data_IF_571170384795
#
_entry.id   IF_571170384795
#
_cell.length_a   1.000
_cell.length_b   1.000
_cell.length_c   1.000
_cell.angle_alpha   90.00
_cell.angle_beta   90.00
_cell.angle_gamma   90.00
#
_symmetry.space_group_name_H-M   'P 1'
#
loop_
_entity.id
_entity.type
_entity.pdbx_description
1 polymer ?
#
# COMPACT_ATOMS: atom_id res chain seq x y z
N UNK A 1 -11.41 -3.25 -12.88
CA UNK A 1 -11.78 -4.78 -13.69
C UNK A 1 -12.30 -4.95 -14.27
N UNK A 2 -13.62 -4.86 -15.01
CA UNK A 2 -14.22 -5.67 -16.18
C UNK A 2 -13.74 -5.21 -17.21
N UNK A 3 -13.06 -4.14 -17.73
CA UNK A 3 -12.15 -4.03 -18.65
C UNK A 3 -10.83 -4.98 -18.70
N UNK A 4 -10.51 -5.15 -17.79
CA UNK A 4 -9.01 -5.85 -17.32
C UNK A 4 -9.41 -7.49 -18.13
N UNK A 5 -10.40 -7.62 -17.25
CA UNK A 5 -10.89 -9.26 -17.89
C UNK A 5 -11.36 -9.32 -19.22
N UNK A 6 -12.19 -8.69 -19.74
CA UNK A 6 -12.83 -8.58 -20.83
C UNK A 6 -11.07 -8.67 -22.03
N UNK A 7 -10.65 -8.17 -22.08
CA UNK A 7 -9.29 -7.13 -22.63
C UNK A 7 -8.23 -8.27 -22.51
N UNK A 8 -7.60 -8.62 -21.07
CA UNK A 8 -6.41 -9.44 -21.02
C UNK A 8 -6.37 -10.85 -20.73
N UNK A 9 -7.81 -10.85 -19.98
CA UNK A 9 -7.92 -12.29 -19.97
C UNK A 9 -8.27 -13.19 -21.29
N UNK A 10 -9.94 -12.14 -21.53
CA UNK A 10 -10.81 -12.96 -22.32
C UNK A 10 -10.18 -13.11 -23.69
N UNK A 11 -9.48 -11.76 -24.63
CA UNK A 11 -8.96 -11.65 -25.38
C UNK A 11 -7.69 -12.14 -25.57
N UNK A 12 -7.12 -12.69 -24.55
CA UNK A 12 -5.76 -13.53 -24.42
C UNK A 12 -4.19 -12.52 -24.89
N UNK A 13 -4.59 -10.90 -25.07
CA UNK A 13 -3.67 -9.79 -24.77
C UNK A 13 -2.73 -9.73 -23.41
N UNK A 14 -2.21 -11.01 -22.91
CA UNK A 14 -1.21 -10.70 -22.12
C UNK A 14 0.40 -11.29 -22.67
N UNK A 15 1.12 -10.42 -22.66
CA UNK A 15 2.68 -10.53 -23.25
C UNK A 15 3.15 -11.00 -22.19
N UNK A 16 3.91 -12.60 -21.90
CA UNK A 16 4.39 -12.99 -21.26
C UNK A 16 6.10 -12.84 -21.04
N UNK A 17 6.70 -12.39 -20.31
CA UNK A 17 7.81 -11.37 -20.28
C UNK A 17 8.72 -12.79 -19.05
N UNK A 18 9.73 -13.75 -19.56
CA UNK A 18 10.73 -14.23 -19.11
C UNK A 18 12.01 -13.82 -18.15
N UNK A 19 12.03 -13.81 -17.05
CA UNK A 19 13.79 -13.12 -16.70
C UNK A 19 14.99 -13.94 -17.13
N UNK A 20 15.56 -13.49 -18.24
CA UNK A 20 17.04 -14.50 -18.26
C UNK A 20 17.77 -13.66 -17.84
N UNK A 21 18.19 -14.27 -16.87
CA UNK A 21 19.73 -13.71 -16.87
C UNK A 21 20.54 -13.56 -17.89
N UNK A 22 20.67 -14.24 -18.63
CA UNK A 22 21.92 -13.80 -19.81
C UNK A 22 21.35 -13.16 -21.06
N UNK A 23 19.89 -12.74 -20.73
CA UNK A 23 19.10 -11.73 -21.74
C UNK A 23 20.09 -10.91 -22.45
N UNK A 24 21.06 -10.33 -23.23
CA UNK A 24 21.68 -9.33 -23.66
C UNK A 24 20.72 -7.80 -24.18
N UNK A 25 19.76 -8.01 -24.00
CA UNK A 25 18.68 -6.94 -24.76
C UNK A 25 18.29 -5.50 -23.87
N UNK A 26 17.61 -4.87 -24.35
CA UNK A 26 17.24 -3.53 -23.66
C UNK A 26 16.56 -3.76 -21.98
N UNK A 27 16.23 -5.60 -21.76
CA UNK A 27 15.83 -5.95 -20.26
C UNK A 27 16.70 -6.36 -19.73
N UNK A 28 18.17 -6.16 -19.83
CA UNK A 28 19.03 -7.07 -19.52
C UNK A 28 19.59 -6.85 -17.90
N UNK A 29 18.77 -5.58 -17.20
CA UNK A 29 18.77 -5.17 -16.20
C UNK A 29 17.08 -5.19 -15.24
N UNK A 30 16.51 -6.06 -15.80
CA UNK A 30 15.32 -6.32 -15.24
C UNK A 30 15.55 -7.98 -14.56
N UNK A 31 15.22 -7.90 -12.84
CA UNK A 31 15.48 -8.36 -11.86
C UNK A 31 14.30 -8.67 -11.29
N UNK A 32 14.16 -10.32 -11.50
CA UNK A 32 13.39 -10.27 -10.54
C UNK A 32 13.23 -11.41 -9.68
N UNK A 33 13.22 -10.81 -8.30
CA UNK A 33 13.96 -11.38 -6.85
C UNK A 33 12.32 -12.55 -6.27
N UNK A 34 12.51 -13.70 -6.01
CA UNK A 34 11.34 -14.19 -5.16
C UNK A 34 11.54 -15.15 -4.70
N UNK A 35 11.35 -14.98 -3.23
CA UNK A 35 11.61 -16.17 -1.98
C UNK A 35 10.28 -15.95 -1.17
N UNK A 36 10.05 -17.46 -0.91
CA UNK A 36 8.86 -18.19 0.13
C UNK A 36 9.36 -18.25 1.57
N UNK A 37 8.68 -17.92 2.39
CA UNK A 37 9.24 -18.52 3.62
C UNK A 37 8.08 -18.63 4.63
N UNK A 38 8.42 -19.94 5.31
CA UNK A 38 6.94 -20.11 6.28
C UNK A 38 7.23 -19.70 7.27
N UNK A 39 6.23 -19.16 8.21
CA UNK A 39 6.10 -18.76 9.40
C UNK A 39 7.04 -19.25 10.39
N UNK A 40 7.01 -20.32 10.52
CA UNK A 40 8.29 -20.39 11.66
C UNK A 40 9.55 -20.60 10.86
N UNK A 41 9.97 -20.02 10.15
CA UNK A 41 11.06 -19.98 9.31
C UNK A 41 11.25 -18.20 9.02
N UNK A 42 10.31 -17.26 8.99
CA UNK A 42 10.17 -15.95 8.88
C UNK A 42 11.26 -15.52 9.97
N UNK A 43 12.02 -15.89 10.67
CA UNK A 43 13.16 -15.50 11.27
C UNK A 43 14.62 -16.08 11.10
N UNK A 44 14.33 -16.90 10.14
CA UNK A 44 15.58 -17.46 9.87
C UNK A 44 15.28 -17.21 8.34
N UNK A 45 16.49 -16.55 8.14
CA UNK A 45 17.13 -16.02 6.76
C UNK A 45 17.48 -17.36 5.93
N UNK A 46 18.05 -18.75 6.70
CA UNK A 46 18.55 -19.71 5.93
C UNK A 46 17.38 -20.67 5.56
N UNK A 47 16.38 -20.65 5.87
CA UNK A 47 14.98 -21.00 5.14
C UNK A 47 14.42 -20.92 4.12
N UNK A 48 14.82 -19.75 3.69
CA UNK A 48 14.36 -19.32 2.50
C UNK A 48 14.19 -19.92 1.02
N UNK A 49 13.25 -19.97 0.07
CA UNK A 49 12.80 -20.85 -1.01
C UNK A 49 13.06 -19.90 -1.85
N UNK A 50 14.01 -19.87 -2.87
CA UNK A 50 13.83 -19.15 -4.36
C UNK A 50 12.90 -19.48 -4.82
N UNK A 51 11.92 -19.07 -5.54
CA UNK A 51 11.09 -19.69 -6.55
C UNK A 51 11.14 -18.94 -7.81
N UNK A 52 10.79 -19.90 -9.26
CA UNK A 52 10.46 -19.04 -10.35
C UNK A 52 9.48 -18.71 -10.07
N UNK A 53 9.35 -16.96 -10.57
CA UNK A 53 7.85 -16.55 -10.84
C UNK A 53 8.27 -16.37 -12.33
N UNK A 54 6.86 -15.69 -13.48
CA UNK A 54 6.67 -15.25 -14.63
C UNK A 54 5.80 -13.97 -14.46
N UNK A 55 5.89 -12.91 -15.23
CA UNK A 55 5.33 -11.49 -15.17
C UNK A 55 4.40 -11.67 -16.27
N UNK A 56 3.83 -11.69 -16.65
CA UNK A 56 2.41 -11.22 -17.59
C UNK A 56 2.31 -9.45 -17.66
N UNK A 57 2.36 -9.03 -18.73
CA UNK A 57 1.94 -7.56 -19.21
C UNK A 57 0.83 -7.44 -19.75
N UNK A 58 0.35 -7.02 -19.70
CA UNK A 58 -1.45 -6.29 -20.85
C UNK A 58 -1.55 -4.45 -20.57
N UNK A 59 -1.22 -4.27 -22.23
CA UNK A 59 -1.76 -2.88 -21.82
C UNK A 59 -2.96 -2.39 -22.38
N UNK A 60 -4.18 -1.59 -21.92
CA UNK A 60 -5.14 -1.22 -22.71
C UNK A 60 -5.42 0.41 -22.32
N UNK A 61 -5.14 0.84 -24.12
CA UNK A 61 -5.15 2.67 -24.42
C UNK A 61 -6.71 2.45 -24.38
N UNK A 62 -7.06 4.04 -24.01
CA UNK A 62 -8.62 4.43 -24.15
C UNK A 62 -8.92 4.87 -25.46
N UNK A 63 -10.04 5.59 -25.88
CA UNK A 63 -10.25 5.41 -27.28
C UNK A 63 -9.58 6.64 -27.72
N UNK A 64 -9.23 7.59 -26.90
CA UNK A 64 -8.11 8.12 -27.96
C UNK A 64 -6.65 8.39 -27.60
N UNK A 65 -6.23 6.98 -27.22
CA UNK A 65 -4.77 6.80 -27.09
C UNK A 65 -4.17 7.13 -26.43
N UNK A 66 -4.38 8.47 -25.57
CA UNK A 66 -3.38 8.87 -24.43
C UNK A 66 -3.71 9.00 -22.87
N UNK A 67 -4.48 8.13 -22.49
CA UNK A 67 -4.85 7.44 -21.46
C UNK A 67 -4.74 5.97 -21.34
N UNK A 68 -4.86 5.05 -20.69
CA UNK A 68 -4.75 3.75 -20.29
C UNK A 68 -4.25 3.13 -19.09
N UNK A 69 -4.45 1.69 -19.41
CA UNK A 69 -4.23 1.30 -17.89
C UNK A 69 -2.59 0.17 -18.55
N UNK A 70 -1.86 -0.27 -17.77
CA UNK A 70 -0.75 -1.02 -17.75
C UNK A 70 -0.80 -2.02 -16.63
N UNK A 71 -1.33 -3.38 -16.92
CA UNK A 71 -1.35 -3.95 -15.74
C UNK A 71 -0.15 -5.17 -15.70
N UNK A 72 0.33 -5.47 -14.84
CA UNK A 72 1.30 -6.36 -14.58
C UNK A 72 1.05 -7.56 -13.56
N UNK A 73 0.81 -9.16 -13.85
CA UNK A 73 0.77 -10.36 -12.97
C UNK A 73 1.93 -11.30 -13.00
N UNK A 74 2.39 -11.21 -11.71
CA UNK A 74 3.18 -11.64 -11.04
C UNK A 74 3.30 -13.07 -10.38
N UNK A 75 3.84 -14.00 -10.58
CA UNK A 75 2.91 -15.38 -9.95
C UNK A 75 3.87 -16.83 -11.16
N UNK A 76 3.65 -18.20 -10.97
CA UNK A 76 2.10 -18.02 -9.58
C UNK A 76 2.54 -18.25 -8.43
N UNK A 77 2.05 -17.79 -7.29
CA UNK A 77 2.87 -18.16 -5.92
C UNK A 77 1.59 -19.49 -5.48
N UNK A 78 1.95 -20.02 -4.62
CA UNK A 78 1.44 -21.46 -4.02
C UNK A 78 1.57 -21.60 -2.35
N UNK A 79 0.28 -20.50 -1.94
CA UNK A 79 0.06 -20.91 -0.51
C UNK A 79 -0.11 -22.40 0.01
N UNK A 80 0.65 -22.67 1.25
CA UNK A 80 0.20 -23.72 2.01
C UNK A 80 -0.52 -23.63 3.21
N UNK A 81 -0.92 -22.59 3.82
CA UNK A 81 -1.63 -21.90 4.54
C UNK A 81 -0.36 -21.73 6.07
N UNK A 82 -0.77 -21.62 7.19
CA UNK A 82 0.03 -21.20 8.48
C UNK A 82 0.73 -20.20 8.41
N UNK A 83 0.21 -19.14 7.59
CA UNK A 83 1.01 -17.78 7.52
C UNK A 83 2.27 -17.70 6.42
N UNK A 84 2.37 -18.59 4.99
CA UNK A 84 3.28 -18.64 4.16
C UNK A 84 3.24 -17.31 3.72
N UNK A 85 4.72 -17.20 3.72
CA UNK A 85 5.01 -15.85 3.34
C UNK A 85 5.44 -15.67 1.70
N UNK A 86 5.15 -14.95 1.42
CA UNK A 86 6.01 -14.79 -0.57
C UNK A 86 6.36 -13.40 -0.26
N UNK A 87 7.77 -12.95 -0.92
CA UNK A 87 8.52 -11.84 -0.81
C UNK A 87 8.50 -11.92 -2.53
N UNK A 88 8.43 -11.01 -3.13
CA UNK A 88 8.62 -10.99 -4.73
C UNK A 88 8.93 -9.41 -4.63
N UNK A 89 10.06 -9.04 -5.27
CA UNK A 89 10.65 -7.74 -5.26
C UNK A 89 10.91 -7.76 -7.48
N UNK A 90 10.41 -6.71 -8.03
CA UNK A 90 10.32 -7.12 -9.73
C UNK A 90 11.18 -5.85 -9.70
N UNK A 91 12.65 -5.18 -10.59
CA UNK A 91 13.23 -4.14 -10.50
C UNK A 91 13.26 -4.04 -11.91
N UNK A 92 12.66 -2.91 -12.58
CA UNK A 92 12.67 -2.81 -13.97
C UNK A 92 10.97 -2.87 -14.39
N UNK A 93 10.57 -2.80 -13.60
CA UNK A 93 8.90 -3.12 -14.45
C UNK A 93 8.73 -1.87 -15.54
N UNK A 94 8.18 -3.17 -16.78
CA UNK A 94 7.80 -2.44 -18.04
C UNK A 94 6.73 -1.39 -17.68
N UNK A 95 6.72 -0.25 -18.29
CA UNK A 95 6.06 0.82 -18.12
C UNK A 95 5.65 1.35 -19.69
N UNK A 96 4.55 2.31 -19.80
CA UNK A 96 3.62 2.43 -20.76
C UNK A 96 4.28 3.49 -21.29
N UNK A 97 4.77 3.59 -22.93
CA UNK A 97 5.67 4.20 -23.83
C UNK A 97 5.26 5.17 -24.05
N UNK A 98 3.71 5.88 -23.99
CA UNK A 98 3.14 7.47 -24.05
C UNK A 98 3.16 8.09 -22.69
N UNK A 99 3.51 7.12 -21.33
CA UNK A 99 3.05 7.70 -20.08
C UNK A 99 3.70 9.32 -19.78
N UNK A 100 3.19 9.72 -19.23
CA UNK A 100 3.99 11.70 -18.71
C UNK A 100 3.56 11.46 -17.20
N UNK A 101 2.41 10.84 -17.20
CA UNK A 101 1.55 10.78 -15.31
C UNK A 101 1.07 9.74 -15.14
N UNK A 102 1.32 9.43 -13.69
CA UNK A 102 0.69 8.09 -13.34
C UNK A 102 -0.58 8.61 -12.62
N UNK A 103 -1.95 8.47 -13.03
CA UNK A 103 -3.23 9.08 -12.02
C UNK A 103 -3.56 7.95 -11.84
N UNK A 104 -3.46 6.71 -11.62
CA UNK A 104 -4.19 6.23 -10.39
C UNK A 104 -3.52 4.47 -10.28
N UNK A 105 -3.95 3.39 -9.21
CA UNK A 105 -2.86 2.28 -9.53
C UNK A 105 -3.69 1.37 -8.85
N UNK A 106 -3.82 -0.33 -9.02
CA UNK A 106 -4.31 -0.90 -8.14
C UNK A 106 -3.07 -1.71 -8.13
N UNK A 107 -3.05 -2.30 -6.97
CA UNK A 107 -1.89 -3.53 -6.17
C UNK A 107 -2.56 -4.63 -5.21
N UNK A 108 -2.61 -5.67 -5.62
CA UNK A 108 -3.28 -6.58 -5.20
C UNK A 108 -3.36 -7.97 -5.41
N UNK A 109 -3.25 -8.77 -4.35
CA UNK A 109 -3.25 -10.51 -4.86
C UNK A 109 -4.77 -10.94 -5.68
N UNK A 110 -4.49 -11.62 -6.78
CA UNK A 110 -5.62 -12.11 -7.24
C UNK A 110 -5.82 -13.63 -7.24
N UNK A 111 -6.31 -14.25 -7.73
CA UNK A 111 -6.58 -15.56 -8.18
C UNK A 111 -6.56 -15.69 -9.82
N UNK A 112 -6.10 -16.95 -10.11
CA UNK A 112 -5.64 -17.41 -11.96
C UNK A 112 -6.81 -15.98 -12.80
N UNK A 113 -7.88 -16.19 -12.46
CA UNK A 113 -8.93 -15.59 -13.26
C UNK A 113 -9.14 -14.08 -12.89
N UNK A 114 -7.95 -13.68 -11.71
CA UNK A 114 -8.23 -11.69 -11.96
C UNK A 114 -8.99 -11.58 -11.20
N UNK A 115 -9.89 -12.11 -10.25
CA UNK A 115 -10.56 -12.17 -8.66
C UNK A 115 -9.67 -11.59 -7.99
N UNK A 116 -10.05 -10.75 -7.27
CA UNK A 116 -9.22 -10.33 -5.91
C UNK A 116 -9.35 -11.41 -4.88
N UNK A 117 -7.92 -11.75 -4.39
CA UNK A 117 -7.89 -12.67 -3.31
C UNK A 117 -8.68 -12.79 -1.76
N UNK A 118 -8.24 -10.67 -1.71
CA UNK A 118 -8.45 -10.44 -0.85
C UNK A 118 -7.80 -10.55 0.79
N UNK A 119 -8.51 -10.44 2.06
CA UNK A 119 -8.25 -10.84 3.20
C UNK A 119 -9.45 -11.48 4.21
N UNK A 120 -9.73 -12.51 4.81
CA UNK A 120 -9.05 -13.74 4.55
C UNK A 120 -9.17 -14.00 2.79
N UNK A 121 -8.39 -15.23 2.22
CA UNK A 121 -6.95 -15.66 2.73
C UNK A 121 -6.13 -14.96 3.03
N UNK A 122 -5.80 -14.05 1.73
CA UNK A 122 -4.53 -13.60 1.90
C UNK A 122 -4.35 -11.75 2.70
N UNK A 123 -3.23 -11.95 2.94
CA UNK A 123 -2.52 -10.59 3.72
C UNK A 123 -1.48 -10.06 2.97
N UNK A 124 -1.79 -8.77 2.37
CA UNK A 124 -0.91 -7.92 1.85
C UNK A 124 -0.08 -6.96 3.27
N UNK A 125 0.94 -7.43 3.35
CA UNK A 125 1.87 -7.55 4.49
C UNK A 125 2.64 -5.57 4.04
N UNK A 126 3.38 -5.59 2.89
CA UNK A 126 3.78 -4.94 2.31
C UNK A 126 3.55 -4.91 0.92
N UNK A 127 2.73 -3.78 0.37
CA UNK A 127 2.94 -4.09 -1.16
C UNK A 127 2.98 -2.42 -1.81
N UNK A 128 4.47 -2.21 -2.68
CA UNK A 128 5.35 -1.04 -2.50
C UNK A 128 5.41 -0.82 -3.71
N UNK A 129 5.41 0.10 -4.43
CA UNK A 129 5.55 0.37 -5.81
C UNK A 129 6.71 1.72 -6.00
N UNK A 130 7.70 1.73 -6.49
CA UNK A 130 8.74 2.72 -6.14
C UNK A 130 9.07 3.31 -7.47
N UNK A 131 9.98 4.61 -7.87
CA UNK A 131 10.28 5.54 -9.25
C UNK A 131 11.88 5.64 -8.54
N UNK A 132 12.64 6.04 -9.42
CA UNK A 132 13.63 6.50 -9.28
C UNK A 132 13.80 8.03 -8.19
N UNK A 133 14.30 7.62 -7.03
CA UNK A 133 14.52 8.56 -5.79
C UNK A 133 13.23 8.30 -4.91
N UNK A 134 12.25 7.83 -4.99
CA UNK A 134 10.95 7.29 -4.33
C UNK A 134 10.61 6.18 -3.99
N UNK A 135 10.94 5.21 -3.06
CA UNK A 135 10.67 4.08 -2.73
C UNK A 135 8.91 3.78 -2.44
N UNK A 136 8.48 4.53 -2.02
CA UNK A 136 7.10 4.24 -1.59
C UNK A 136 5.67 5.25 -2.29
N UNK A 137 6.22 5.39 -3.79
CA UNK A 137 5.33 6.10 -3.89
C UNK A 137 3.52 5.69 -4.52
N UNK A 138 3.91 4.32 -3.79
CA UNK A 138 2.64 3.73 -4.75
C UNK A 138 2.32 2.59 -3.45
N UNK A 139 2.09 2.62 -2.38
CA UNK A 139 1.34 1.44 -1.16
C UNK A 139 0.31 1.30 -1.37
N UNK A 140 -0.14 -0.36 -1.33
CA UNK A 140 -0.93 -1.01 -0.70
C UNK A 140 -0.76 -1.52 0.73
N UNK A 141 -1.22 -1.00 1.75
CA UNK A 141 -0.60 -1.90 2.86
C UNK A 141 -2.15 -2.54 3.76
N UNK A 142 -1.55 -3.74 4.42
CA UNK A 142 -2.69 -3.84 4.61
C UNK A 142 -3.81 -4.58 4.28
N UNK A 143 -4.70 -5.18 5.14
CA UNK A 143 -6.60 -5.49 4.56
C UNK A 143 -6.73 -4.42 4.56
N UNK A 144 -6.90 -3.97 3.57
CA UNK A 144 -7.82 -2.71 4.05
C UNK A 144 -8.67 -2.99 2.72
N UNK A 145 -9.77 -3.58 2.99
CA UNK A 145 -11.07 -3.63 2.43
C UNK A 145 -11.65 -2.53 2.26
N UNK A 146 -12.61 -1.62 2.33
CA UNK A 146 -13.16 -0.97 2.33
C UNK A 146 -14.84 -1.42 2.69
N UNK A 147 -15.66 -0.85 3.38
CA UNK A 147 -17.10 -1.59 3.54
C UNK A 147 -17.42 -1.64 2.33
N UNK A 148 -18.63 -2.41 2.25
CA UNK A 148 -19.04 -3.32 1.18
C UNK A 148 -20.19 -2.00 0.24
N UNK A 149 -20.31 -0.56 1.26
CA UNK A 149 -21.26 0.52 0.26
C UNK A 149 -19.81 1.64 0.00
N UNK A 150 -18.97 1.21 0.17
CA UNK A 150 -17.66 1.90 -0.17
C UNK A 150 -16.37 1.79 -0.88
N UNK A 151 -17.31 0.22 -1.31
CA UNK A 151 -16.39 -0.32 -2.64
C UNK A 151 -15.95 -1.65 -2.73
N UNK A 152 -16.03 -2.20 -0.99
CA UNK A 152 -15.85 -3.87 -0.75
C UNK A 152 -14.09 -3.95 -0.73
N UNK A 153 -13.90 -4.60 -1.69
CA UNK A 153 -12.62 -4.93 -2.14
C UNK A 153 -11.88 -4.08 -3.37
N UNK A 154 -12.78 -2.68 -4.21
CA UNK A 154 -12.38 -1.82 -4.52
C UNK A 154 -11.17 -1.02 -4.01
N UNK A 155 -10.98 -0.83 -2.93
CA UNK A 155 -9.85 -0.47 -2.19
C UNK A 155 -8.58 -0.22 -2.61
N UNK A 156 -8.26 -1.08 -3.43
CA UNK A 156 -6.83 -1.90 -3.27
C UNK A 156 -6.52 -0.75 -5.17
N UNK A 157 -7.35 -0.11 -5.09
CA UNK A 157 -7.90 1.06 -6.88
C UNK A 157 -7.88 1.92 -6.21
N UNK A 158 -6.83 2.94 -6.43
CA UNK A 158 -6.43 4.38 -5.98
C UNK A 158 -6.38 5.25 -7.19
N UNK A 159 -7.26 6.21 -6.92
CA UNK A 159 -6.80 7.46 -7.99
C UNK A 159 -6.33 8.83 -7.37
N UNK A 160 -5.88 9.66 -8.44
CA UNK A 160 -5.60 10.32 -7.52
C UNK A 160 -7.03 11.78 -8.39
N UNK A 161 -7.26 12.71 -7.89
CA UNK A 161 -8.60 13.44 -8.08
C UNK A 161 -8.32 13.93 -9.64
N UNK A 162 -9.26 13.85 -10.52
CA UNK A 162 -9.42 14.35 -11.94
C UNK A 162 -8.46 15.44 -12.06
N UNK A 163 -7.39 15.67 -13.09
CA UNK A 163 -6.71 16.86 -13.34
C UNK A 163 -5.08 16.68 -12.25
N UNK A 164 -5.21 15.43 -11.79
CA UNK A 164 -4.00 15.52 -11.00
C UNK A 164 -2.69 13.77 -11.43
N UNK A 165 -1.98 14.22 -11.59
CA UNK A 165 -1.11 12.59 -11.38
C UNK A 165 0.15 12.66 -11.14
N UNK A 166 0.94 11.76 -10.57
CA UNK A 166 2.16 11.64 -10.85
C UNK A 166 2.87 11.62 -11.58
N UNK A 167 3.91 12.81 -11.89
CA UNK A 167 4.86 13.02 -12.96
C UNK A 167 5.96 11.67 -13.31
N UNK A 168 6.01 11.09 -14.30
CA UNK A 168 6.43 10.01 -14.53
C UNK A 168 7.50 10.37 -16.21
N UNK A 169 9.20 10.02 -15.84
CA UNK A 169 9.70 10.26 -16.70
C UNK A 169 9.91 9.19 -17.64
N UNK A 170 9.56 9.54 -18.66
CA UNK A 170 9.75 8.20 -19.76
C UNK A 170 10.45 8.57 -20.94
N UNK A 171 11.82 9.22 -21.01
CA UNK A 171 12.60 9.54 -22.27
C UNK A 171 13.30 8.22 -22.76
N UNK A 172 14.36 8.29 -23.27
CA UNK A 172 15.16 7.31 -23.56
C UNK A 172 16.41 7.05 -21.90
N UNK A 173 17.10 6.24 -21.73
CA UNK A 173 18.16 6.04 -20.84
C UNK A 173 19.04 6.72 -21.18
N UNK A 174 19.65 7.75 -19.96
CA UNK A 174 19.66 7.40 -18.60
C UNK A 174 18.62 8.10 -17.95
N UNK A 175 17.72 8.77 -18.82
CA UNK A 175 16.86 9.96 -18.12
C UNK A 175 15.31 9.11 -17.43
N UNK A 176 15.24 8.02 -17.56
CA UNK A 176 14.02 7.09 -17.46
C UNK A 176 13.70 7.04 -16.07
N UNK A 177 12.64 6.92 -15.87
CA UNK A 177 11.93 6.83 -14.49
C UNK A 177 12.02 4.83 -13.92
N UNK A 178 12.86 4.28 -13.10
CA UNK A 178 13.36 3.30 -12.97
C UNK A 178 11.96 2.95 -12.01
N UNK A 179 11.10 1.83 -12.80
CA UNK A 179 9.72 1.22 -11.66
C UNK A 179 10.26 0.26 -11.06
N UNK A 180 9.87 0.07 -9.71
CA UNK A 180 10.24 -1.00 -8.46
C UNK A 180 8.90 -1.19 -7.91
N UNK A 181 8.37 -2.74 -7.40
CA UNK A 181 7.95 -2.94 -6.94
C UNK A 181 8.17 -4.47 -6.19
N UNK A 182 7.52 -4.11 -5.31
CA UNK A 182 7.87 -5.41 -3.77
C UNK A 182 6.52 -5.76 -3.62
N UNK A 183 6.19 -7.29 -3.30
CA UNK A 183 5.19 -7.23 -2.54
C UNK A 183 5.54 -8.51 -1.41
N UNK A 184 4.78 -8.21 -0.19
CA UNK A 184 4.97 -9.84 0.61
C UNK A 184 3.72 -10.18 0.80
N UNK A 185 3.41 -10.97 0.50
CA UNK A 185 2.08 -11.54 0.77
C UNK A 185 2.02 -12.94 1.94
N UNK A 186 1.38 -12.81 2.97
CA UNK A 186 0.97 -14.03 3.73
C UNK A 186 -0.15 -14.87 2.87
N UNK A 187 0.01 -15.95 3.10
CA UNK A 187 -1.54 -16.91 3.25
C UNK A 187 -1.67 -17.69 4.93
N UNK A 188 -3.02 -16.60 5.67
CA UNK A 188 -3.22 -16.89 6.80
C UNK A 188 -3.78 -17.72 7.15
N UNK A 189 -4.63 -18.57 5.63
CA UNK A 189 -5.36 -19.83 6.43
C UNK A 189 -4.60 -20.80 7.31
N UNK A 190 -5.47 -20.96 8.18
CA UNK A 190 -4.73 -22.04 9.51
C UNK A 190 -3.89 -23.05 8.87
N UNK A 191 -3.32 -23.60 9.14
CA UNK A 191 -2.47 -24.88 9.28
C UNK A 191 -2.21 -24.84 10.65
N UNK A 192 -2.24 -26.14 10.87
CA UNK A 192 -2.19 -27.19 12.22
C UNK A 192 -2.18 -28.56 12.24
N UNK A 193 -1.49 -29.00 12.93
CA UNK A 193 -2.19 -30.85 13.29
C UNK A 193 -2.98 -31.62 13.04
N UNK A 194 -4.69 -30.50 12.64
CA UNK A 194 -5.97 -31.02 12.44
C UNK A 194 -6.33 -30.67 10.96
N UNK A 195 -5.85 -29.68 10.67
CA UNK A 195 -6.02 -28.90 9.49
C UNK A 195 -4.79 -28.68 8.63
N UNK A 196 -4.78 -28.93 7.00
CA UNK A 196 -4.12 -28.75 6.14
C UNK A 196 -4.81 -28.08 4.65
N UNK A 197 -4.72 -26.68 5.06
CA UNK A 197 -5.14 -26.49 3.47
C UNK A 197 -4.84 -27.05 2.80
N UNK A 198 -5.91 -27.02 1.24
CA UNK A 198 -5.21 -27.40 0.00
C UNK A 198 -4.29 -26.07 -1.00
N UNK A 199 -3.18 -26.73 -1.16
CA UNK A 199 -2.50 -25.74 -2.11
C UNK A 199 -3.60 -24.59 -2.88
N UNK A 200 -3.37 -23.30 -2.66
CA UNK A 200 -4.00 -21.98 -3.25
C UNK A 200 -2.54 -21.25 -4.34
N UNK A 201 -3.15 -21.37 -5.85
CA UNK A 201 -2.49 -20.59 -6.51
C UNK A 201 -3.29 -19.07 -6.09
N UNK A 202 -2.04 -18.07 -6.28
CA UNK A 202 -2.23 -16.97 -6.72
C UNK A 202 -1.28 -15.94 -7.40
N UNK A 203 -1.40 -14.70 -7.72
CA UNK A 203 -0.37 -13.89 -8.23
C UNK A 203 -0.44 -12.48 -7.84
N UNK A 204 0.70 -11.70 -7.43
CA UNK A 204 0.39 -10.36 -7.27
C UNK A 204 0.14 -9.83 -8.66
N UNK A 205 -0.24 -8.53 -8.26
CA UNK A 205 -1.33 -7.52 -9.51
C UNK A 205 -0.65 -6.41 -9.38
N UNK A 206 -0.50 -5.65 -9.98
CA UNK A 206 -0.20 -3.93 -10.54
C UNK A 206 -0.50 -3.58 -11.89
N UNK A 207 -1.69 -2.45 -11.55
CA UNK A 207 -2.13 -2.08 -12.38
C UNK A 207 -1.87 -0.51 -12.35
N UNK A 208 -1.68 0.70 -13.29
CA UNK A 208 -1.40 1.46 -13.32
C UNK A 208 -2.15 2.29 -14.45
N UNK A 209 -2.75 2.86 -13.94
CA UNK A 209 -3.66 4.08 -14.87
C UNK A 209 -2.22 5.54 -15.02
N UNK A 210 -2.13 5.58 -16.17
CA UNK A 210 -1.54 6.45 -17.15
C UNK A 210 -2.19 7.82 -17.93
N UNK A 211 -1.29 8.87 -18.22
CA UNK A 211 -1.75 9.62 -19.25
C UNK A 211 -0.72 10.13 -20.06
N UNK A 212 -1.08 10.96 -21.13
CA UNK A 212 -0.21 11.53 -22.01
C UNK A 212 -0.36 13.03 -21.77
N UNK A 213 -1.56 13.27 -21.37
CA UNK A 213 -2.22 15.09 -21.33
C UNK A 213 -1.66 15.75 -20.48
N UNK A 214 -0.66 16.28 -20.74
CA UNK A 214 0.46 17.46 -20.09
C UNK A 214 -0.25 18.36 -19.81
N UNK A 215 -0.65 19.14 -20.48
CA UNK A 215 -2.13 20.08 -20.45
C UNK A 215 -3.26 20.00 -19.93
N UNK A 216 -3.52 18.67 -19.37
CA UNK A 216 -4.72 18.53 -19.24
C UNK A 216 -4.39 18.25 -17.33
N UNK A 217 -3.22 17.52 -17.37
CA UNK A 217 -2.89 16.85 -15.48
C UNK A 217 -1.70 17.95 -14.81
N UNK A 218 -2.36 18.21 -13.87
CA UNK A 218 -1.66 19.18 -12.67
C UNK A 218 -0.45 18.30 -12.03
N UNK A 219 1.08 18.51 -12.14
CA UNK A 219 2.01 17.30 -10.91
C UNK A 219 1.75 17.59 -10.12
N UNK A 220 1.54 16.47 -9.16
CA UNK A 220 1.27 16.06 -7.50
C UNK A 220 2.89 15.55 -7.42
N UNK A 221 3.76 16.37 -6.02
CA UNK A 221 4.59 15.47 -5.36
C UNK A 221 3.85 14.82 -4.17
N UNK A 222 4.61 13.70 -3.50
CA UNK A 222 4.65 13.14 -2.72
C UNK A 222 5.99 12.36 -1.91
N UNK A 223 4.90 13.29 -0.47
CA UNK A 223 6.04 12.88 0.87
C UNK A 223 5.35 11.83 1.66
N UNK A 224 6.07 10.70 2.39
CA UNK A 224 6.05 10.11 3.18
C UNK A 224 5.85 10.77 4.63
N UNK A 225 5.28 10.91 5.59
CA UNK A 225 5.51 11.26 6.75
C UNK A 225 5.45 10.73 7.93
N UNK A 226 6.92 9.90 7.60
CA UNK A 226 7.15 8.39 8.70
C UNK A 226 6.28 9.30 10.10
N UNK A 227 6.11 8.50 10.94
CA UNK A 227 5.94 8.53 12.62
C UNK A 227 7.15 9.06 12.74
N UNK A 228 7.46 10.08 13.83
CA UNK A 228 8.41 10.65 14.36
C UNK A 228 8.45 9.10 15.67
N UNK A 229 9.45 8.43 16.06
CA UNK A 229 9.66 7.44 16.97
C UNK A 229 9.11 8.35 18.51
N UNK A 230 9.67 7.53 19.38
CA UNK A 230 9.83 7.94 20.73
C UNK A 230 9.97 9.39 21.16
N UNK A 231 10.41 10.35 20.52
CA UNK A 231 10.96 11.66 20.85
C UNK A 231 10.18 12.65 21.24
N UNK A 232 8.90 12.29 20.70
CA UNK A 232 8.09 13.12 20.66
C UNK A 232 7.10 13.01 21.90
N UNK A 233 7.23 13.89 23.58
CA UNK A 233 6.11 13.76 24.22
C UNK A 233 4.95 13.19 24.81
N UNK A 234 4.48 13.23 23.43
CA UNK A 234 2.80 13.03 23.37
C UNK A 234 2.72 11.67 21.78
N UNK A 235 3.87 10.88 21.81
CA UNK A 235 3.34 9.84 21.06
C UNK A 235 3.00 8.58 21.78
N UNK A 236 2.52 7.66 21.84
CA UNK A 236 1.54 6.84 22.68
C UNK A 236 1.60 5.53 21.48
N UNK A 237 1.80 4.22 21.96
CA UNK A 237 1.03 3.04 21.60
C UNK A 237 -0.45 3.02 21.60
N UNK A 238 -0.92 2.33 19.66
CA UNK A 238 -1.92 1.94 19.98
C UNK A 238 -2.42 0.69 20.55
N UNK A 239 -3.58 0.61 21.58
CA UNK A 239 -3.86 -0.28 22.12
C UNK A 239 -5.09 -0.47 21.49
N UNK A 240 -5.77 -2.31 21.19
CA UNK A 240 -6.60 -2.75 20.41
C UNK A 240 -7.95 -3.17 21.17
N UNK A 241 -7.51 -2.96 22.83
CA UNK A 241 -8.81 -3.56 23.58
C UNK A 241 -9.48 -1.57 24.21
N UNK A 242 -8.95 -0.99 23.71
CA UNK A 242 -10.10 0.34 24.13
C UNK A 242 -9.86 1.58 22.61
N UNK A 243 -10.44 2.65 22.95
CA UNK A 243 -10.23 3.08 22.16
C UNK A 243 -9.23 4.35 22.20
N UNK A 244 -8.50 4.21 21.54
CA UNK A 244 -6.85 5.07 21.97
C UNK A 244 -6.42 6.14 20.47
N UNK A 245 -5.67 6.74 20.48
CA UNK A 245 -5.27 7.83 19.59
C UNK A 245 -3.69 8.32 19.56
N UNK A 246 -3.35 7.76 18.19
CA UNK A 246 -2.31 8.50 17.76
C UNK A 246 -1.81 9.27 17.22
N UNK A 247 -0.86 10.61 17.04
CA UNK A 247 -0.60 11.71 16.24
C UNK A 247 0.98 11.83 16.06
N UNK A 248 1.14 12.36 14.85
CA UNK A 248 2.19 12.63 14.25
C UNK A 248 2.38 14.21 13.94
N UNK A 249 3.59 14.74 14.50
CA UNK A 249 3.20 15.73 13.59
C UNK A 249 5.17 15.92 13.15
N UNK A 250 4.29 16.43 11.79
CA UNK A 250 5.77 16.89 10.98
C UNK A 250 5.70 18.65 10.33
N UNK A 251 6.85 18.96 9.75
CA UNK A 251 6.74 19.83 9.29
C UNK A 251 6.53 19.29 7.52
N UNK A 252 5.78 19.96 6.75
CA UNK A 252 5.29 19.68 5.64
C UNK A 252 6.79 20.19 4.54
N UNK A 253 7.17 19.79 3.79
CA UNK A 253 8.63 19.95 2.79
C UNK A 253 8.08 21.51 1.82
N UNK A 254 6.60 21.30 1.45
CA UNK A 254 5.98 22.39 0.64
C UNK A 254 4.95 23.34 1.53
N UNK A 255 4.56 24.62 1.24
CA UNK A 255 3.62 25.55 1.70
C UNK A 255 2.37 25.30 1.05
N UNK A 256 2.55 24.01 -0.05
CA UNK A 256 1.46 24.12 -0.89
C UNK A 256 -0.41 23.40 -0.40
N UNK A 257 -1.06 23.07 -1.15
CA UNK A 257 -2.16 22.71 -1.13
C UNK A 257 -2.02 21.10 -0.82
N UNK A 258 -2.10 20.27 0.08
CA UNK A 258 -2.49 18.79 0.69
C UNK A 258 -3.94 18.42 -0.49
N UNK A 259 -3.57 17.34 -0.93
CA UNK A 259 -4.60 17.12 -1.66
C UNK A 259 -5.34 15.85 -0.89
N UNK A 260 -5.76 15.38 -0.43
CA UNK A 260 -6.60 14.05 -0.01
C UNK A 260 -7.59 13.75 -0.85
N UNK A 261 -8.02 12.42 -1.46
CA UNK A 261 -8.23 11.98 -2.51
C UNK A 261 -9.93 11.58 -1.40
N UNK A 262 -11.00 11.94 -1.53
CA UNK A 262 -12.12 11.84 -0.63
C UNK A 262 -12.78 10.49 -1.11
N UNK A 263 -11.95 10.23 -2.48
CA UNK A 263 -12.59 8.33 -2.80
C UNK A 263 -11.31 7.48 -2.43
N UNK A 264 -10.29 7.93 -2.19
CA UNK A 264 -9.15 6.90 -1.32
C UNK A 264 -9.57 6.89 -0.04
N UNK A 265 -10.50 7.95 0.42
CA UNK A 265 -10.84 7.49 2.00
C UNK A 265 -9.61 7.61 2.86
N UNK A 266 -8.09 8.05 2.64
CA UNK A 266 -7.60 7.79 3.42
C UNK A 266 -6.06 9.01 3.31
N UNK A 267 -5.60 9.80 4.18
CA UNK A 267 -4.16 10.17 3.79
C UNK A 267 -3.09 8.58 3.88
N UNK A 268 -2.56 8.60 2.76
CA UNK A 268 -1.89 7.15 2.86
C UNK A 268 -0.97 6.88 3.69
N UNK A 269 -1.30 6.14 4.24
CA UNK A 269 -0.74 5.79 6.18
C UNK A 269 -0.36 4.34 5.96
N UNK A 270 1.01 4.45 6.24
CA UNK A 270 1.90 2.63 6.26
C UNK A 270 1.57 2.47 7.35
N UNK A 271 0.50 1.33 7.52
CA UNK A 271 0.07 0.70 8.92
C UNK A 271 0.14 -0.56 8.11
N UNK A 272 0.95 -2.12 9.23
CA UNK A 272 0.45 -3.28 9.51
C UNK A 272 -0.62 -3.83 9.40
N UNK A 273 -1.78 -3.60 10.55
CA UNK A 273 -2.27 -3.68 10.71
C UNK A 273 -3.74 -2.38 10.82
N UNK A 274 -5.19 -3.01 9.93
CA UNK A 274 -6.32 -2.41 10.42
C UNK A 274 -6.93 -2.04 11.62
N UNK A 275 -5.84 -1.22 12.30
CA UNK A 275 -6.56 -0.93 13.91
C UNK A 275 -6.97 0.37 14.37
N UNK A 276 -6.94 1.43 13.21
CA UNK A 276 -7.59 2.57 13.22
C UNK A 276 -8.81 2.67 12.49
N UNK A 277 -9.24 3.16 13.19
CA UNK A 277 -11.08 3.67 12.97
C UNK A 277 -11.40 4.68 11.73
N UNK A 278 -10.32 5.28 12.17
CA UNK A 278 -10.53 7.04 11.38
C UNK A 278 -8.93 7.63 11.62
N UNK A 279 -8.72 8.50 10.16
CA UNK A 279 -7.41 9.00 10.41
C UNK A 279 -7.67 10.66 10.32
N UNK A 280 -7.08 11.47 10.57
CA UNK A 280 -7.49 13.05 10.57
C UNK A 280 -5.72 13.87 9.61
N UNK A 281 -5.85 14.71 8.97
CA UNK A 281 -4.56 15.39 8.91
C UNK A 281 -5.31 16.92 9.23
N UNK A 282 -4.50 17.82 9.81
CA UNK A 282 -4.13 18.64 9.86
C UNK A 282 -2.86 19.24 10.00
N UNK A 283 -3.50 21.10 9.06
CA UNK A 283 -2.50 22.25 8.71
C UNK A 283 -2.43 23.02 10.40
N UNK A 284 -2.16 22.11 11.45
CA UNK A 284 -1.56 22.85 12.75
C UNK A 284 -0.93 22.16 13.50
N UNK A 285 -0.36 23.14 14.80
CA UNK A 285 -0.12 22.36 16.07
C UNK A 285 -0.86 21.69 16.70
N UNK A 286 -0.29 20.98 18.08
CA UNK A 286 -0.72 19.90 18.60
C UNK A 286 -1.31 20.99 19.54
N UNK A 287 -0.97 22.13 19.81
CA UNK A 287 -1.50 23.14 20.91
C UNK A 287 -2.50 23.66 20.47
N UNK A 288 -2.98 24.49 18.91
CA UNK A 288 -3.53 24.54 17.78
C UNK A 288 -4.88 24.16 18.10
N UNK A 289 -4.61 22.18 18.14
CA UNK A 289 -6.01 21.66 18.11
C UNK A 289 -6.30 21.27 19.23
N UNK A 290 -5.69 21.86 20.35
CA UNK A 290 -5.99 21.10 22.10
C UNK A 290 -5.47 20.19 22.48
N UNK A 291 -4.72 19.70 21.85
CA UNK A 291 -4.37 18.24 22.15
C UNK A 291 -3.48 18.81 22.91
N UNK A 292 -3.52 18.96 24.13
CA UNK A 292 -2.88 18.96 25.81
C UNK A 292 -2.70 18.13 26.62
N UNK A 293 -1.86 17.87 27.16
CA UNK A 293 -1.98 17.01 28.35
C UNK A 293 -3.41 17.37 29.75
N UNK A 294 -4.05 18.60 29.38
CA UNK A 294 -5.39 19.15 29.98
C UNK A 294 -6.39 17.86 29.56
N UNK A 295 -6.31 16.93 27.79
CA UNK A 295 -7.34 16.78 27.45
C UNK A 295 -6.62 15.70 26.96
N UNK A 296 -5.07 15.36 27.49
CA UNK A 296 -4.86 13.21 27.07
C UNK A 296 -4.38 13.14 28.27
N UNK A 297 -4.63 11.67 28.99
CA UNK A 297 -3.96 11.18 30.37
C UNK A 297 -3.65 10.23 29.88
N UNK A 298 -2.68 10.53 30.40
CA UNK A 298 -1.76 8.60 30.30
C UNK A 298 -2.38 7.74 31.08
N UNK A 299 -2.56 6.60 30.57
CA UNK A 299 -3.61 5.86 31.58
C UNK A 299 -2.38 4.38 31.26
N UNK A 300 -2.25 3.44 32.49
CA UNK A 300 -1.39 2.25 32.44
C UNK A 300 -2.17 1.54 32.07
N UNK A 301 -1.79 0.89 31.20
CA UNK A 301 -2.42 -0.44 30.27
C UNK A 301 -2.03 -1.81 30.73
N UNK A 302 -0.98 -1.49 31.06
CA UNK A 302 -0.52 -3.06 31.39
C UNK A 302 -0.85 -3.90 32.71
N UNK A 303 -2.00 -2.94 33.46
CA UNK A 303 -3.13 -3.84 34.22
C UNK A 303 -4.01 -5.00 33.29
N UNK A 304 -4.28 -4.77 31.95
CA UNK A 304 -4.84 -5.56 31.41
C UNK A 304 -4.29 -6.41 30.35
N UNK A 305 -3.00 -6.44 30.62
CA UNK A 305 -2.42 -7.05 29.50
C UNK A 305 -1.29 -7.83 29.71
N UNK A 306 -1.04 -8.22 31.15
CA UNK A 306 -0.22 -8.85 31.81
C UNK A 306 1.18 -8.82 31.45
N UNK A 307 1.76 -7.94 30.76
CA UNK A 307 3.31 -8.05 29.99
C UNK A 307 4.36 -8.05 31.07
N UNK A 308 4.39 -8.24 32.12
CA UNK A 308 5.56 -7.80 33.10
C UNK A 308 5.65 -6.46 33.37
N UNK A 309 6.56 -5.93 33.71
CA UNK A 309 7.23 -4.63 34.71
C UNK A 309 6.53 -3.61 33.02
N UNK A 310 6.00 -2.48 33.56
CA UNK A 310 5.64 -0.90 32.70
C UNK A 310 6.82 -0.74 31.96
N UNK A 311 6.77 -1.08 30.52
CA UNK A 311 8.05 0.08 29.97
C UNK A 311 6.76 1.26 29.37
N UNK A 312 7.69 1.93 28.87
CA UNK A 312 7.35 3.56 28.44
C UNK A 312 6.12 3.07 27.21
N UNK A 313 6.19 1.60 26.35
CA UNK A 313 5.44 1.19 25.31
C UNK A 313 3.85 0.60 26.07
N UNK A 314 4.30 0.87 27.55
CA UNK A 314 2.58 0.30 27.95
C UNK A 314 1.70 1.68 28.46
N UNK A 315 2.07 2.95 27.90
CA UNK A 315 1.51 4.28 28.52
C UNK A 315 0.45 4.59 27.17
N UNK A 316 -0.75 4.79 27.37
CA UNK A 316 -1.97 5.34 26.28
C UNK A 316 -2.44 6.61 26.69
N UNK A 317 -2.56 7.28 25.88
CA UNK A 317 -3.56 8.25 25.79
C UNK A 317 -4.80 8.17 25.68
N UNK A 318 -5.64 8.56 26.80
CA UNK A 318 -6.84 8.24 26.63
C UNK A 318 -7.70 9.14 27.48
N UNK A 319 -8.93 9.82 26.27
CA UNK A 319 -9.39 10.90 26.66
C UNK A 319 -11.06 10.29 27.43
N UNK A 320 -11.64 10.89 28.16
CA UNK A 320 -13.21 10.30 28.55
C UNK A 320 -13.68 10.48 26.72
N UNK A 321 -13.52 11.64 26.15
CA UNK A 321 -14.09 11.56 24.72
C UNK A 321 -13.13 12.21 23.80
N UNK A 322 -12.03 12.08 22.94
CA UNK A 322 -10.87 12.20 22.10
C UNK A 322 -11.68 12.60 20.62
N UNK A 323 -12.69 12.07 20.46
CA UNK A 323 -13.06 12.09 18.93
C UNK A 323 -13.76 13.76 19.22
N UNK A 324 -15.04 13.43 19.90
CA UNK A 324 -15.79 15.18 20.26
C UNK A 324 -14.85 16.04 20.34
N UNK A 325 -13.82 15.89 21.19
CA UNK A 325 -12.78 16.67 21.43
C UNK A 325 -12.22 17.38 20.26
N UNK A 326 -11.90 16.40 19.58
CA UNK A 326 -10.94 17.09 17.77
C UNK A 326 -12.48 17.43 17.57
N UNK A 327 -13.50 17.18 16.65
CA UNK A 327 -14.73 17.32 16.43
C UNK A 327 -15.36 18.96 16.55
N UNK A 328 -15.13 18.78 17.54
CA UNK A 328 -15.67 20.47 18.55
C UNK A 328 -14.99 21.27 17.89
N UNK A 329 -13.27 21.40 18.11
CA UNK A 329 -11.98 21.70 17.78
C UNK A 329 -12.22 22.45 16.30
N UNK A 330 -12.56 21.14 15.49
CA UNK A 330 -12.64 20.98 13.99
C UNK A 330 -13.87 22.38 13.24
N UNK A 331 -15.01 22.13 14.32
CA UNK A 331 -16.55 22.59 14.11
C UNK A 331 -16.19 23.89 14.47
N UNK A 332 -15.12 24.57 15.15
CA UNK A 332 -15.12 25.63 15.76
C UNK A 332 -14.05 26.40 14.80
N UNK A 333 -13.20 25.42 13.95
CA UNK A 333 -12.20 26.11 13.19
C UNK A 333 -12.74 25.82 11.49
N UNK A 334 -13.85 26.12 11.42
CA UNK A 334 -14.62 26.51 10.31
C UNK A 334 -15.10 27.66 10.23
N UNK A 335 -14.18 28.78 10.29
CA UNK A 335 -14.19 29.99 9.96
C UNK A 335 -12.98 30.50 8.83
N UNK A 336 -14.11 30.78 7.72
CA UNK A 336 -13.28 31.43 6.66
C UNK A 336 -13.00 30.71 5.66
#
# INVERSE_FOLDING_TARGET
>A
MKQRKGYCDEQGKWTTLTFDENDESEYKNKKVIAYSEYADSQFDPTLTEERTVVMQTCEIEDKDGESGWIIHRIGPMVGIGGYDRHEITVINLPHPHKAKFFTGKMMAPVYKNGELAGFPPLHSHHVMLGFSGVKHAFESHGDAPCSEDLGGESCYLISYPDGYGLPFINESVPYRDELMVNFIFNDVRRRNENVTPHPMLFYGEVALKWSAKVDEIKPVSMAALHMRGQYHGYVANIVTKRPSLRWSTGTWPVDGKIIISPEDQLPWFHAHRSYFTAFWAFAASPEELGLTTKLLRKVDDNNQTRNGKLDKFDLVWTPDDPIRALEEKVAQSRKD
#
